data_IF_766511549850
#
_entry.id   IF_766511549850
#
_cell.length_a   1.000
_cell.length_b   1.000
_cell.length_c   1.000
_cell.angle_alpha   90.00
_cell.angle_beta   90.00
_cell.angle_gamma   90.00
#
_symmetry.space_group_name_H-M   'P 1'
#
loop_
_entity.id
_entity.type
_entity.pdbx_description
1 polymer ?
#
# COMPACT_ATOMS: atom_id res chain seq x y z
N UNK A 1 16.77 -19.55 -3.32
CA UNK A 1 17.00 -19.14 -4.67
C UNK A 1 15.78 -19.78 -5.64
N UNK A 2 15.79 -19.23 -6.32
CA UNK A 2 14.20 -20.20 -7.33
C UNK A 2 15.47 -21.09 -8.20
N UNK A 3 14.45 -22.55 -8.20
CA UNK A 3 15.55 -22.80 -9.76
C UNK A 3 14.95 -22.27 -11.10
N UNK A 4 15.65 -22.05 -11.83
CA UNK A 4 16.10 -21.97 -13.38
C UNK A 4 14.56 -21.70 -14.04
N UNK A 5 13.91 -23.14 -13.95
CA UNK A 5 12.84 -23.84 -14.24
C UNK A 5 11.85 -23.29 -13.24
N UNK A 6 11.69 -22.46 -12.32
CA UNK A 6 10.50 -22.64 -11.53
C UNK A 6 9.69 -21.70 -12.00
N UNK A 7 8.16 -21.81 -12.23
CA UNK A 7 7.38 -21.13 -12.51
C UNK A 7 7.09 -19.82 -11.48
N UNK A 8 7.08 -18.74 -12.08
CA UNK A 8 6.45 -17.59 -10.67
C UNK A 8 5.22 -16.88 -11.48
N UNK A 9 4.20 -16.94 -10.90
CA UNK A 9 3.30 -16.28 -11.14
C UNK A 9 3.56 -14.81 -10.09
N UNK A 10 3.10 -13.35 -10.76
CA UNK A 10 3.62 -11.88 -10.16
C UNK A 10 2.20 -11.93 -10.33
N UNK A 11 1.63 -11.20 -9.57
CA UNK A 11 0.32 -10.59 -9.23
C UNK A 11 0.16 -9.61 -8.27
N UNK A 12 -0.23 -8.31 -9.28
CA UNK A 12 -0.82 -7.04 -8.05
C UNK A 12 -1.34 -7.47 -7.02
N UNK A 13 -0.88 -6.84 -5.92
CA UNK A 13 -1.82 -7.49 -4.18
C UNK A 13 -2.98 -6.56 -4.08
N UNK A 14 -3.71 -5.81 -5.38
CA UNK A 14 -4.54 -4.12 -5.12
C UNK A 14 -5.62 -4.60 -6.09
N UNK A 15 -5.89 -5.88 -6.69
CA UNK A 15 -6.86 -5.95 -7.74
C UNK A 15 -7.61 -6.70 -6.83
N UNK A 16 -8.97 -6.96 -7.93
CA UNK A 16 -9.99 -7.38 -7.44
C UNK A 16 -10.29 -8.17 -8.66
N UNK A 17 -10.14 -9.68 -8.42
CA UNK A 17 -10.98 -10.60 -9.21
C UNK A 17 -12.41 -11.81 -8.52
N UNK A 18 -13.06 -11.48 -9.48
CA UNK A 18 -14.92 -11.95 -8.89
C UNK A 18 -15.01 -13.62 -9.47
N UNK A 19 -14.44 -13.52 -11.01
CA UNK A 19 -14.51 -14.96 -11.46
C UNK A 19 -13.57 -15.66 -11.06
N UNK A 20 -13.26 -16.33 -10.08
CA UNK A 20 -12.30 -17.48 -9.72
C UNK A 20 -12.34 -18.79 -10.53
N UNK A 21 -13.37 -18.86 -11.15
CA UNK A 21 -13.19 -20.18 -12.24
C UNK A 21 -13.28 -20.04 -13.50
N UNK A 22 -13.01 -18.98 -14.00
CA UNK A 22 -11.79 -18.25 -15.12
C UNK A 22 -10.68 -17.99 -14.85
N UNK A 23 -10.61 -17.21 -13.66
CA UNK A 23 -9.13 -17.21 -13.14
C UNK A 23 -8.39 -18.35 -13.26
N UNK A 24 -8.66 -19.48 -12.14
CA UNK A 24 -8.26 -20.88 -12.02
C UNK A 24 -8.04 -21.20 -13.47
N UNK A 25 -8.71 -20.92 -14.28
CA UNK A 25 -8.93 -21.69 -15.86
C UNK A 25 -7.49 -21.10 -16.59
N UNK A 26 -7.91 -19.62 -17.07
CA UNK A 26 -6.54 -18.79 -17.44
C UNK A 26 -5.08 -18.51 -16.81
N UNK A 27 -5.04 -19.25 -15.19
CA UNK A 27 -4.10 -19.89 -14.90
C UNK A 27 -3.15 -20.80 -15.20
N UNK A 28 -3.57 -21.89 -15.13
CA UNK A 28 -3.51 -23.46 -16.14
C UNK A 28 -3.11 -23.21 -17.40
N UNK A 29 -3.72 -22.16 -18.11
CA UNK A 29 -3.30 -22.32 -19.37
C UNK A 29 -2.00 -20.89 -19.93
N UNK A 30 -1.71 -20.04 -18.73
CA UNK A 30 -0.30 -19.73 -18.62
C UNK A 30 0.57 -20.33 -18.14
N UNK A 31 0.29 -21.41 -17.11
CA UNK A 31 1.66 -22.36 -16.77
C UNK A 31 1.75 -22.84 -18.24
N UNK A 32 1.12 -23.35 -18.89
CA UNK A 32 1.67 -24.44 -20.36
C UNK A 32 2.12 -23.60 -21.23
N UNK A 33 2.04 -22.05 -20.90
CA UNK A 33 2.43 -21.11 -22.36
C UNK A 33 3.46 -20.68 -21.72
N UNK A 34 4.11 -20.80 -20.12
CA UNK A 34 5.09 -20.34 -19.82
C UNK A 34 6.23 -21.55 -19.89
N UNK A 35 5.61 -23.13 -19.51
CA UNK A 35 6.52 -23.94 -19.69
C UNK A 35 7.44 -24.01 -21.02
N UNK A 36 7.02 -23.49 -22.41
CA UNK A 36 7.11 -23.13 -23.44
C UNK A 36 7.91 -22.14 -23.64
N UNK A 37 8.75 -21.06 -22.29
CA UNK A 37 9.50 -20.17 -22.10
C UNK A 37 9.46 -18.90 -22.79
N UNK A 38 7.62 -18.53 -22.68
CA UNK A 38 7.05 -17.60 -23.27
C UNK A 38 6.55 -16.81 -21.80
N UNK A 39 7.16 -15.52 -22.12
CA UNK A 39 6.42 -14.32 -21.24
C UNK A 39 4.75 -14.64 -21.26
N UNK A 40 3.91 -14.82 -20.04
CA UNK A 40 2.60 -14.83 -20.28
C UNK A 40 2.12 -13.53 -19.48
N UNK A 41 1.30 -12.32 -20.38
CA UNK A 41 0.83 -11.98 -19.57
C UNK A 41 -1.04 -11.91 -19.79
N UNK A 42 -1.91 -11.35 -19.19
CA UNK A 42 -3.00 -11.27 -18.98
C UNK A 42 -3.82 -9.95 -19.41
N UNK A 43 -4.67 -10.22 -20.54
CA UNK A 43 -5.52 -9.21 -20.87
C UNK A 43 -6.86 -9.24 -20.58
N UNK A 44 -7.53 -8.45 -20.22
CA UNK A 44 -9.19 -8.11 -19.89
C UNK A 44 -9.37 -7.52 -20.81
N UNK A 45 -10.51 -7.96 -21.39
CA UNK A 45 -11.43 -7.65 -22.41
C UNK A 45 -12.34 -6.38 -22.14
N UNK A 46 -11.86 -5.11 -22.61
CA UNK A 46 -11.77 -4.02 -22.45
C UNK A 46 -14.27 -4.11 -22.77
N UNK A 47 -14.38 -3.39 -21.83
CA UNK A 47 -15.95 -3.49 -22.06
C UNK A 47 -15.98 -1.62 -22.47
N UNK A 48 -15.04 -0.70 -22.23
CA UNK A 48 -15.23 0.30 -22.80
C UNK A 48 -13.74 1.29 -23.21
N UNK A 49 -14.34 2.29 -23.35
CA UNK A 49 -12.61 3.08 -23.44
C UNK A 49 -12.24 3.56 -22.67
N UNK A 50 -11.30 3.00 -21.87
CA UNK A 50 -10.65 3.60 -20.68
C UNK A 50 -9.14 3.88 -21.16
N UNK A 51 -9.12 5.32 -20.65
CA UNK A 51 -7.32 5.94 -20.61
C UNK A 51 -6.35 5.56 -19.71
N UNK A 52 -6.94 5.50 -18.52
CA UNK A 52 -6.37 5.21 -17.50
C UNK A 52 -5.24 3.88 -17.46
N UNK A 53 -5.47 2.53 -18.11
CA UNK A 53 -5.18 1.53 -18.50
C UNK A 53 -3.66 1.62 -19.49
N UNK A 54 -3.04 0.60 -19.75
CA UNK A 54 -2.34 -0.03 -20.90
C UNK A 54 -3.08 -1.05 -21.57
N UNK A 55 -2.77 -0.70 -22.76
CA UNK A 55 -3.53 -1.81 -23.86
C UNK A 55 -2.65 -2.68 -24.26
N UNK A 56 -2.84 -4.08 -24.45
CA UNK A 56 -2.28 -5.13 -25.22
C UNK A 56 -2.82 -5.64 -26.54
N UNK A 57 -1.77 -5.01 -27.65
CA UNK A 57 -2.42 -5.28 -28.95
C UNK A 57 -1.85 -6.64 -29.40
N UNK A 58 -2.87 -7.82 -29.72
CA UNK A 58 -2.51 -9.24 -30.02
C UNK A 58 -2.93 -9.64 -31.18
N UNK A 59 -2.43 -10.83 -31.74
CA UNK A 59 -2.86 -11.38 -32.87
C UNK A 59 -2.85 -12.68 -32.28
N UNK A 60 -4.06 -12.67 -31.95
CA UNK A 60 -4.35 -14.70 -31.31
C UNK A 60 -3.71 -14.56 -29.92
N UNK A 61 -2.81 -15.04 -29.34
CA UNK A 61 -2.15 -14.89 -27.80
C UNK A 61 -0.71 -14.13 -28.46
N UNK A 62 -0.38 -14.15 -29.98
CA UNK A 62 1.09 -13.56 -30.29
C UNK A 62 0.18 -12.20 -29.60
N UNK A 63 1.44 -10.97 -28.72
CA UNK A 63 1.62 -9.91 -28.19
C UNK A 63 2.32 -9.23 -29.39
N UNK A 64 1.47 -8.52 -30.35
CA UNK A 64 2.27 -7.38 -30.98
C UNK A 64 2.54 -5.90 -30.80
N UNK A 65 1.81 -5.75 -29.63
CA UNK A 65 2.26 -4.48 -29.20
C UNK A 65 1.65 -3.88 -27.73
N UNK A 66 2.16 -3.16 -27.18
CA UNK A 66 2.06 -2.59 -25.34
C UNK A 66 1.71 -0.93 -25.87
N UNK A 67 0.48 -0.59 -25.18
CA UNK A 67 0.32 1.08 -26.27
C UNK A 67 -0.02 1.60 -24.18
N UNK A 68 0.45 2.41 -23.71
CA UNK A 68 0.26 2.64 -21.89
C UNK A 68 -0.63 4.08 -22.32
N UNK A 69 -1.66 4.08 -21.64
CA UNK A 69 -2.39 5.04 -21.58
C UNK A 69 -2.93 6.49 -22.57
N UNK A 70 -3.64 5.13 -23.68
CA UNK A 70 -4.02 6.00 -24.87
C UNK A 70 -4.77 7.15 -24.54
N UNK A 71 -5.10 8.22 -25.11
CA UNK A 71 -6.27 9.49 -25.21
C UNK A 71 -7.58 8.46 -25.41
N UNK A 72 -8.41 9.66 -24.99
CA UNK A 72 -9.88 9.17 -25.65
C UNK A 72 -10.47 8.37 -27.04
N UNK A 73 -9.60 9.20 -27.98
CA UNK A 73 -10.33 8.74 -29.45
C UNK A 73 -9.23 7.57 -29.74
N UNK A 74 -8.19 7.25 -29.16
CA UNK A 74 -7.22 6.17 -29.61
C UNK A 74 -7.63 4.68 -28.68
N UNK A 75 -8.13 5.02 -27.35
CA UNK A 75 -8.81 3.86 -27.16
C UNK A 75 -10.68 3.66 -27.45
N UNK A 76 -10.72 4.76 -28.18
CA UNK A 76 -12.40 4.26 -28.59
C UNK A 76 -11.69 3.28 -29.90
N UNK A 77 -10.96 3.69 -30.94
CA UNK A 77 -10.56 2.94 -32.24
C UNK A 77 -10.08 1.00 -31.56
N UNK A 78 -9.08 1.55 -30.33
CA UNK A 78 -9.00 0.05 -29.91
C UNK A 78 -9.71 -0.82 -29.26
N UNK A 79 -10.94 -0.06 -29.06
CA UNK A 79 -12.03 -0.88 -28.77
C UNK A 79 -12.99 -1.65 -29.67
N UNK A 80 -12.79 -0.92 -30.84
CA UNK A 80 -13.57 -1.07 -31.93
C UNK A 80 -12.94 -1.98 -32.62
N UNK A 81 -12.07 -1.93 -33.03
CA UNK A 81 -10.53 -3.34 -33.63
C UNK A 81 -11.06 -4.27 -32.89
N UNK A 82 -11.13 -4.41 -31.55
CA UNK A 82 -11.25 -5.96 -31.24
C UNK A 82 -10.31 -6.82 -31.13
N UNK A 83 -8.84 -6.64 -31.27
CA UNK A 83 -7.84 -7.26 -31.09
C UNK A 83 -7.34 -6.01 -29.54
N UNK A 84 -7.52 -5.71 -29.19
CA UNK A 84 -6.40 -4.65 -27.96
C UNK A 84 -7.39 -5.19 -26.72
N UNK A 85 -6.19 -5.73 -25.83
CA UNK A 85 -6.77 -5.90 -24.20
C UNK A 85 -6.06 -4.88 -23.58
N UNK A 86 -6.94 -4.84 -22.35
CA UNK A 86 -6.82 -4.32 -21.08
C UNK A 86 -5.12 -5.05 -20.43
N UNK A 87 -3.88 -4.42 -19.82
CA UNK A 87 -3.41 -4.98 -19.75
C UNK A 87 -3.42 -4.96 -18.08
N UNK A 88 -3.55 -6.21 -17.49
CA UNK A 88 -3.97 -6.47 -15.61
C UNK A 88 -2.85 -6.50 -15.09
N UNK A 89 -1.64 -6.41 -15.38
CA UNK A 89 -0.29 -6.15 -14.39
C UNK A 89 0.19 -7.40 -13.86
N UNK A 90 -0.78 -8.48 -14.10
CA UNK A 90 -0.06 -9.81 -14.03
C UNK A 90 0.36 -10.34 -15.01
N UNK A 91 1.93 -11.64 -14.43
CA UNK A 91 2.65 -12.08 -15.36
C UNK A 91 2.62 -13.64 -15.13
N UNK A 92 3.23 -14.64 -15.77
CA UNK A 92 3.82 -15.68 -15.59
C UNK A 92 4.88 -16.08 -16.22
N UNK A 93 6.14 -16.66 -16.20
CA UNK A 93 7.19 -17.25 -16.57
C UNK A 93 7.86 -17.96 -16.02
N UNK A 94 8.84 -18.80 -16.13
CA UNK A 94 10.09 -19.18 -15.86
C UNK A 94 10.90 -18.24 -15.12
N UNK A 95 11.24 -18.87 -13.99
CA UNK A 95 12.25 -17.15 -13.60
C UNK A 95 13.73 -16.69 -14.18
N UNK A 96 14.29 -17.98 -14.38
CA UNK A 96 14.96 -18.13 -15.28
C UNK A 96 15.20 -17.40 -16.49
N UNK A 97 14.27 -17.38 -17.52
CA UNK A 97 13.77 -17.49 -18.28
C UNK A 97 13.59 -15.44 -18.62
N UNK A 98 12.78 -15.21 -17.35
CA UNK A 98 12.50 -13.60 -17.30
C UNK A 98 14.02 -12.86 -16.98
N UNK A 99 14.73 -13.63 -16.45
CA UNK A 99 16.35 -13.13 -15.76
C UNK A 99 16.99 -13.13 -17.24
N UNK A 100 17.02 -13.74 -17.77
CA UNK A 100 17.90 -14.04 -19.65
C UNK A 100 17.21 -12.72 -20.24
N UNK A 101 15.80 -12.50 -20.17
CA UNK A 101 15.25 -11.48 -21.20
C UNK A 101 15.49 -9.84 -20.54
N UNK A 102 15.41 -9.73 -19.27
CA UNK A 102 15.65 -8.90 -18.04
C UNK A 102 17.34 -8.61 -18.71
N UNK A 103 17.65 -9.03 -18.79
CA UNK A 103 20.05 -9.33 -18.70
C UNK A 103 19.77 -8.75 -20.20
N UNK A 104 18.94 -8.92 -21.41
CA UNK A 104 18.86 -8.59 -22.61
C UNK A 104 18.58 -6.92 -22.78
N UNK A 105 17.38 -6.57 -22.23
CA UNK A 105 16.17 -5.54 -22.55
C UNK A 105 16.67 -4.29 -21.53
N UNK A 106 17.29 -4.98 -20.26
CA UNK A 106 17.33 -3.93 -18.93
C UNK A 106 18.93 -4.75 -17.98
N UNK A 107 19.72 -4.92 -18.72
CA UNK A 107 21.35 -5.09 -18.28
C UNK A 107 21.46 -4.18 -17.10
N UNK A 108 20.80 -3.16 -16.94
CA UNK A 108 21.63 -1.95 -15.48
C UNK A 108 20.72 -2.59 -14.35
N UNK A 109 19.28 -2.87 -14.85
CA UNK A 109 18.41 -3.22 -13.49
C UNK A 109 18.94 -4.58 -13.17
N UNK A 110 19.12 -5.49 -13.94
CA UNK A 110 19.27 -6.91 -14.17
C UNK A 110 20.73 -6.98 -13.05
N UNK A 111 21.24 -6.27 -13.65
CA UNK A 111 23.60 -5.98 -12.80
C UNK A 111 23.05 -5.35 -11.53
N UNK A 112 22.28 -4.51 -10.86
CA UNK A 112 22.31 -3.57 -9.88
C UNK A 112 21.09 -4.58 -9.09
N UNK A 113 20.47 -5.18 -9.29
CA UNK A 113 19.15 -5.84 -8.78
C UNK A 113 20.08 -7.14 -7.97
N UNK A 114 21.01 -7.85 -8.84
CA UNK A 114 21.93 -8.88 -8.47
C UNK A 114 22.91 -8.30 -7.71
N UNK A 115 23.55 -6.91 -7.88
CA UNK A 115 24.19 -6.81 -6.57
C UNK A 115 23.58 -6.45 -5.37
N UNK A 116 22.40 -5.98 -5.15
CA UNK A 116 22.05 -5.79 -4.31
C UNK A 116 20.98 -6.80 -3.32
N UNK A 117 20.49 -8.05 -4.36
CA UNK A 117 20.51 -9.55 -3.61
C UNK A 117 21.36 -9.90 -3.26
N UNK A 118 22.76 -9.81 -3.84
CA UNK A 118 23.91 -10.51 -3.04
C UNK A 118 24.66 -9.72 -1.55
N UNK A 119 24.53 -8.21 -1.39
CA UNK A 119 24.50 -7.37 -0.28
C UNK A 119 23.20 -7.04 0.71
N UNK A 120 22.35 -8.17 0.32
CA UNK A 120 20.85 -7.86 1.19
C UNK A 120 20.97 -8.74 2.15
N UNK A 121 21.14 -8.77 3.67
CA UNK A 121 21.11 -9.07 4.55
C UNK A 121 20.17 -10.46 5.26
N UNK A 122 20.27 -11.33 5.52
CA UNK A 122 19.55 -12.52 5.83
C UNK A 122 19.12 -13.05 7.14
N UNK A 123 18.46 -12.53 7.99
CA UNK A 123 18.11 -12.68 9.12
C UNK A 123 17.04 -13.11 9.57
N UNK A 124 16.62 -14.50 8.63
CA UNK A 124 15.15 -15.11 8.11
C UNK A 124 14.54 -14.15 7.55
N UNK A 125 14.64 -12.73 6.70
CA UNK A 125 14.09 -11.94 5.80
C UNK A 125 14.87 -11.53 5.49
N UNK A 126 14.78 -11.29 4.08
CA UNK A 126 16.14 -10.69 3.03
C UNK A 126 15.47 -9.60 2.66
N UNK A 127 16.43 -8.63 3.16
CA UNK A 127 16.35 -6.90 3.55
C UNK A 127 17.01 -6.75 2.72
N UNK A 128 16.79 -5.45 1.11
CA UNK A 128 17.64 -4.69 0.74
C UNK A 128 18.00 -3.52 1.29
N UNK A 129 19.59 -3.00 1.55
CA UNK A 129 19.76 -1.70 1.91
C UNK A 129 19.34 -0.78 1.22
N UNK A 130 19.06 0.38 1.48
CA UNK A 130 18.37 1.83 0.95
C UNK A 130 19.25 2.39 -0.01
N UNK A 131 20.78 2.11 0.01
CA UNK A 131 21.55 2.64 -0.64
C UNK A 131 21.50 1.39 -2.02
N UNK A 132 21.77 0.05 -1.83
CA UNK A 132 21.70 -0.95 -2.65
C UNK A 132 20.11 -0.59 -4.07
N UNK A 133 18.99 -0.56 -2.96
CA UNK A 133 17.16 0.10 -3.27
C UNK A 133 17.96 1.41 -4.06
N UNK A 134 18.09 2.35 -4.03
CA UNK A 134 18.84 3.61 -4.73
C UNK A 134 19.47 3.70 -5.97
N UNK A 135 19.85 2.47 -5.80
CA UNK A 135 20.95 2.73 -6.93
C UNK A 135 20.18 1.19 -8.12
N UNK A 136 19.35 0.45 -8.16
CA UNK A 136 18.28 0.18 -9.18
C UNK A 136 17.81 1.37 -9.58
N UNK A 137 18.00 1.43 -11.18
CA UNK A 137 17.13 2.16 -11.92
C UNK A 137 15.01 1.84 -11.91
N UNK A 138 14.75 2.89 -11.36
CA UNK A 138 13.73 2.89 -11.29
C UNK A 138 12.67 2.76 -12.82
N UNK A 139 12.03 1.63 -13.01
CA UNK A 139 11.17 1.06 -14.23
C UNK A 139 10.58 0.23 -14.00
N UNK A 140 9.03 -0.08 -14.82
CA UNK A 140 8.06 -0.73 -14.67
C UNK A 140 8.90 -2.37 -15.38
N UNK A 141 8.47 -3.07 -15.14
CA UNK A 141 8.43 -4.49 -15.61
C UNK A 141 8.09 -4.63 -17.30
N UNK A 142 6.66 -4.15 -17.48
CA UNK A 142 6.13 -3.63 -18.97
C UNK A 142 6.89 -3.04 -19.67
N UNK A 143 7.96 -1.52 -19.07
CA UNK A 143 8.48 -1.02 -20.16
C UNK A 143 10.29 -2.20 -20.74
N UNK A 144 9.90 -2.43 -19.61
CA UNK A 144 11.73 -2.69 -19.14
C UNK A 144 12.00 -4.33 -20.01
N UNK A 145 11.25 -4.51 -20.08
CA UNK A 145 11.02 -6.61 -20.75
C UNK A 145 9.52 -6.69 -21.78
N UNK A 146 8.66 -6.48 -21.13
CA UNK A 146 6.98 -7.00 -22.03
C UNK A 146 7.44 -6.62 -23.19
N UNK A 147 7.66 -5.00 -23.77
CA UNK A 147 7.62 -4.40 -24.65
C UNK A 147 8.26 -4.62 -25.58
N UNK A 148 9.36 -5.52 -24.87
CA UNK A 148 10.71 -5.55 -26.38
C UNK A 148 10.75 -7.15 -26.15
N UNK A 149 10.33 -7.24 -25.72
CA UNK A 149 10.22 -9.03 -25.59
C UNK A 149 9.62 -9.16 -26.92
N UNK A 150 9.99 -10.60 -27.74
CA UNK A 150 9.54 -11.45 -28.70
C UNK A 150 9.28 -12.40 -28.11
N UNK A 151 8.92 -12.89 -26.77
CA UNK A 151 8.34 -14.38 -26.17
C UNK A 151 7.27 -13.94 -25.58
N UNK A 152 6.25 -12.75 -25.61
CA UNK A 152 5.33 -12.50 -24.84
C UNK A 152 3.86 -13.07 -25.40
N UNK A 153 3.43 -13.77 -24.56
CA UNK A 153 2.21 -14.46 -24.84
C UNK A 153 0.95 -13.27 -24.20
N UNK A 154 -0.27 -13.33 -24.87
CA UNK A 154 -1.43 -12.46 -24.23
C UNK A 154 -2.30 -13.89 -23.98
N UNK A 155 -2.77 -13.93 -22.58
CA UNK A 155 -4.16 -14.58 -22.58
C UNK A 155 -5.18 -13.77 -22.70
N UNK A 156 -6.37 -13.34 -23.51
CA UNK A 156 -7.45 -12.93 -23.50
C UNK A 156 -8.28 -13.50 -22.48
N UNK A 157 -8.64 -12.81 -21.72
CA UNK A 157 -9.40 -13.16 -20.40
C UNK A 157 -11.01 -12.37 -19.75
N UNK A 158 -11.44 -13.15 -19.54
CA UNK A 158 -13.15 -12.19 -18.64
C UNK A 158 -13.24 -12.71 -17.45
N UNK A 159 -12.13 -12.37 -16.43
CA UNK A 159 -12.44 -13.04 -15.10
C UNK A 159 -13.09 -11.92 -14.14
N UNK A 160 -14.18 -11.19 -14.35
CA UNK A 160 -14.46 -9.87 -14.07
C UNK A 160 -13.80 -9.01 -13.29
N UNK A 161 -12.47 -8.41 -13.56
CA UNK A 161 -11.06 -7.82 -12.90
C UNK A 161 -11.64 -6.72 -12.80
N UNK A 162 -11.44 -5.79 -11.66
CA UNK A 162 -11.40 -4.54 -11.53
C UNK A 162 -9.82 -4.13 -10.68
N UNK A 163 -8.86 -3.15 -11.28
CA UNK A 163 -7.74 -2.61 -10.64
C UNK A 163 -7.97 -1.95 -9.36
N UNK A 164 -9.29 -1.75 -8.76
CA UNK A 164 -10.31 -0.47 -7.72
C UNK A 164 -9.07 0.93 -7.27
N UNK A 165 -8.16 1.20 -8.89
CA UNK A 165 -7.26 2.33 -9.04
C UNK A 165 -7.82 3.68 -8.62
N UNK A 166 -8.87 3.94 -8.64
CA UNK A 166 -9.84 5.15 -8.11
C UNK A 166 -11.10 5.24 -7.09
N UNK A 167 -11.25 6.14 -6.45
CA UNK A 167 -12.77 6.28 -5.93
C UNK A 167 -14.32 5.47 -6.79
N UNK A 168 -14.39 5.91 -8.27
CA UNK A 168 -15.05 6.30 -9.07
C UNK A 168 -15.25 4.02 -9.17
N UNK A 169 -14.09 3.71 -9.34
CA UNK A 169 -13.99 2.00 -9.20
C UNK A 169 -14.33 1.54 -7.73
N UNK A 170 -14.00 2.04 -6.83
CA UNK A 170 -14.25 1.39 -5.87
C UNK A 170 -16.15 1.65 -5.10
N UNK A 171 -16.63 3.20 -5.49
CA UNK A 171 -18.07 3.04 -5.91
C UNK A 171 -18.73 1.99 -6.82
N UNK A 172 -18.40 1.64 -7.80
CA UNK A 172 -18.79 0.50 -8.19
C UNK A 172 -18.79 -1.01 -7.65
N UNK A 173 -17.76 -0.74 -7.02
CA UNK A 173 -17.71 -2.20 -6.10
C UNK A 173 -18.50 -2.18 -5.01
N UNK A 174 -19.08 -1.06 -4.22
CA UNK A 174 -19.42 -0.81 -3.02
C UNK A 174 -20.86 -1.63 -2.92
N UNK A 175 -21.47 -1.96 -2.21
CA UNK A 175 -23.25 -2.17 -1.96
C UNK A 175 -23.56 -0.91 -2.08
N UNK A 176 -25.14 -0.58 -2.32
CA UNK A 176 -25.67 0.87 -2.90
C UNK A 176 -27.28 0.30 -2.00
N UNK A 177 -27.49 1.74 -1.43
CA UNK A 177 -29.04 1.33 -1.02
C UNK A 177 -29.82 1.80 -2.20
N UNK A 178 -31.00 1.97 -2.05
CA UNK A 178 -32.46 2.55 -3.04
C UNK A 178 -32.09 3.78 -3.97
N UNK A 179 -31.19 4.58 -3.48
CA UNK A 179 -30.99 5.84 -3.58
C UNK A 179 -29.67 5.94 -4.62
N UNK A 180 -29.22 4.82 -4.51
CA UNK A 180 -27.67 4.85 -5.15
C UNK A 180 -26.65 5.26 -4.41
N UNK A 181 -26.09 5.76 -3.11
CA UNK A 181 -25.67 5.87 -2.22
C UNK A 181 -24.54 4.39 -1.52
N UNK A 182 -23.67 4.34 -1.61
CA UNK A 182 -22.83 3.26 -0.79
C UNK A 182 -23.46 2.97 0.51
N UNK A 183 -23.75 2.28 0.90
CA UNK A 183 -23.90 1.62 2.15
C UNK A 183 -22.88 1.80 3.25
N UNK A 184 -23.21 2.90 4.40
CA UNK A 184 -22.75 2.73 5.24
C UNK A 184 -23.52 3.29 6.53
N UNK A 185 -23.13 2.92 7.87
CA UNK A 185 -23.37 3.38 9.05
C UNK A 185 -23.71 4.02 9.63
N UNK A 186 -22.32 5.06 9.27
CA UNK A 186 -22.29 6.45 9.71
C UNK A 186 -22.95 7.10 8.44
N UNK A 187 -23.51 7.02 7.65
CA UNK A 187 -24.38 7.99 6.57
C UNK A 187 -25.72 8.62 7.17
N UNK A 188 -25.66 9.37 6.83
CA UNK A 188 -27.68 9.83 6.80
C UNK A 188 -27.69 10.66 6.01
N UNK A 189 -28.64 10.46 5.03
CA UNK A 189 -29.04 11.04 3.79
C UNK A 189 -30.46 11.86 3.62
N UNK A 190 -30.70 12.39 3.36
CA UNK A 190 -31.85 13.52 2.96
C UNK A 190 -31.73 13.87 1.69
N UNK A 191 -32.51 13.20 0.53
CA UNK A 191 -32.76 13.52 -1.03
C UNK A 191 -31.39 13.72 -1.45
N UNK A 192 -30.89 12.67 -1.20
CA UNK A 192 -29.25 12.82 -1.86
C UNK A 192 -29.25 11.09 -2.57
N UNK A 193 -28.61 11.49 -4.17
CA UNK A 193 -28.32 10.10 -5.15
C UNK A 193 -27.04 9.61 -5.35
N UNK A 194 -27.00 8.29 -5.67
CA UNK A 194 -25.90 8.27 -6.10
C UNK A 194 -23.92 8.88 -5.63
N UNK A 195 -24.09 8.63 -4.32
CA UNK A 195 -23.28 9.57 -4.16
C UNK A 195 -22.07 7.80 -3.31
N UNK A 196 -20.81 8.03 -3.32
CA UNK A 196 -19.89 7.46 -2.59
C UNK A 196 -19.13 8.26 -1.44
N UNK A 197 -19.82 7.29 -0.45
CA UNK A 197 -19.97 7.52 1.39
C UNK A 197 -19.37 6.75 1.83
N UNK A 198 -17.74 7.28 1.93
CA UNK A 198 -16.66 5.79 2.85
C UNK A 198 -15.54 7.07 4.28
N UNK A 199 -16.20 5.99 4.92
CA UNK A 199 -15.26 6.57 6.13
C UNK A 199 -16.14 6.03 7.30
N UNK A 200 -15.51 5.70 8.84
CA UNK A 200 -15.69 5.10 9.76
C UNK A 200 -15.35 6.16 11.26
N UNK A 201 -15.34 6.89 11.24
CA UNK A 201 -15.27 8.29 12.26
C UNK A 201 -16.14 8.29 12.65
N UNK A 202 -16.21 9.63 11.50
CA UNK A 202 -17.54 10.64 11.81
C UNK A 202 -18.79 10.48 11.15
N UNK A 203 -19.99 10.85 11.61
CA UNK A 203 -21.35 10.96 11.30
C UNK A 203 -20.84 11.31 9.95
N UNK A 204 -21.08 11.33 8.65
CA UNK A 204 -21.48 11.82 7.31
C UNK A 204 -23.17 11.77 7.37
N UNK A 205 -23.31 13.98 7.03
CA UNK A 205 -24.52 14.03 6.25
C UNK A 205 -24.88 14.17 5.42
N UNK A 206 -25.48 14.12 4.29
CA UNK A 206 -25.97 14.67 3.21
C UNK A 206 -27.06 15.50 2.69
N UNK A 207 -27.35 16.64 2.35
CA UNK A 207 -28.81 17.19 1.87
C UNK A 207 -28.51 17.48 0.51
N UNK A 208 -29.53 16.80 -0.30
CA UNK A 208 -29.86 17.54 -1.51
C UNK A 208 -28.82 17.71 -2.63
N UNK A 209 -27.88 16.17 -2.48
CA UNK A 209 -26.24 16.43 -3.14
C UNK A 209 -26.35 14.97 -4.07
N UNK A 210 -25.82 15.03 -5.19
CA UNK A 210 -25.81 14.02 -5.97
C UNK A 210 -24.26 13.92 -6.55
N UNK A 211 -24.15 13.08 -7.26
CA UNK A 211 -22.61 12.29 -7.83
C UNK A 211 -21.52 12.69 -7.26
N UNK A 212 -21.20 12.78 -5.44
CA UNK A 212 -20.23 12.94 -4.66
C UNK A 212 -19.54 12.09 -4.51
N UNK A 213 -17.84 11.79 -4.23
CA UNK A 213 -17.26 11.22 -3.62
C UNK A 213 -17.23 11.96 -2.24
N UNK A 214 -17.21 11.36 -1.13
CA UNK A 214 -16.91 11.32 0.06
C UNK A 214 -16.11 10.51 1.21
N UNK A 215 -14.73 10.84 0.89
CA UNK A 215 -13.79 9.86 1.80
C UNK A 215 -13.51 10.32 2.66
N UNK A 216 -14.23 10.66 3.95
CA UNK A 216 -14.17 10.46 5.28
C UNK A 216 -12.83 9.83 6.23
N UNK A 217 -11.34 10.18 6.14
CA UNK A 217 -10.82 9.53 6.99
C UNK A 217 -9.90 10.00 8.44
N UNK A 218 -9.77 8.86 8.86
CA UNK A 218 -8.82 9.87 10.24
C UNK A 218 -8.29 11.02 10.25
N UNK A 219 -7.22 11.50 9.41
CA UNK A 219 -6.12 12.44 8.55
C UNK A 219 -6.92 13.44 7.94
N UNK A 220 -8.10 12.97 6.70
CA UNK A 220 -8.25 13.52 5.56
C UNK A 220 -9.69 13.30 5.42
N UNK A 221 -10.05 14.90 4.95
CA UNK A 221 -11.55 14.30 4.40
C UNK A 221 -11.77 14.89 2.64
N UNK A 222 -11.67 13.82 1.88
CA UNK A 222 -11.90 14.32 0.29
C UNK A 222 -13.66 14.76 -0.16
N UNK A 223 -13.63 15.37 -0.86
CA UNK A 223 -15.03 15.78 -1.47
C UNK A 223 -14.80 15.88 -2.88
N UNK A 224 -15.09 15.24 -3.55
CA UNK A 224 -15.44 15.65 -5.01
C UNK A 224 -16.65 15.14 -6.13
N UNK A 225 -16.44 15.31 -7.39
CA UNK A 225 -17.27 15.05 -8.55
C UNK A 225 -17.23 13.61 -8.60
N UNK A 226 -18.45 12.58 -8.72
CA UNK A 226 -17.90 11.40 -9.44
C UNK A 226 -17.79 11.91 -10.84
N UNK A 227 -16.83 10.78 -11.07
CA UNK A 227 -16.04 11.01 -12.49
C UNK A 227 -15.03 11.44 -12.71
N UNK A 228 -14.30 12.10 -11.09
CA UNK A 228 -13.07 13.30 -11.45
C UNK A 228 -12.31 12.80 -10.24
N UNK A 229 -12.26 11.10 -9.97
CA UNK A 229 -11.51 10.81 -9.04
C UNK A 229 -9.71 11.10 -9.22
N UNK A 230 -9.94 10.73 -10.87
CA UNK A 230 -8.28 10.67 -11.16
C UNK A 230 -7.35 12.43 -10.97
N UNK A 231 -8.18 13.10 -10.63
CA UNK A 231 -7.60 14.36 -10.06
C UNK A 231 -7.27 14.53 -8.93
N UNK A 232 -7.44 13.13 -7.75
CA UNK A 232 -6.61 12.82 -6.50
C UNK A 232 -5.09 13.07 -6.69
N UNK A 233 -4.65 12.63 -7.60
CA UNK A 233 -2.94 13.08 -7.61
C UNK A 233 -2.26 14.19 -7.97
N UNK A 234 -2.88 14.59 -8.21
CA UNK A 234 -3.32 16.75 -8.31
C UNK A 234 -2.82 17.18 -6.58
N UNK A 235 -4.46 16.60 -6.33
CA UNK A 235 -4.04 17.15 -4.45
C UNK A 235 -2.97 16.66 -3.82
N UNK A 236 -2.98 15.36 -3.94
CA UNK A 236 -1.91 14.95 -3.41
C UNK A 236 0.01 15.93 -3.41
N UNK A 237 -0.33 15.96 -4.76
CA UNK A 237 0.93 16.68 -4.98
C UNK A 237 1.31 18.22 -4.54
N UNK A 238 -0.15 18.50 -4.12
CA UNK A 238 -0.07 20.29 -3.69
C UNK A 238 -0.11 19.72 -1.99
N UNK A 239 -0.93 18.46 -1.57
CA UNK A 239 -0.68 18.50 0.18
C UNK A 239 0.73 18.67 0.15
N UNK A 240 1.48 17.44 -0.41
CA UNK A 240 2.92 17.21 -0.36
C UNK A 240 3.99 18.45 0.18
N UNK A 241 3.79 19.61 -0.09
CA UNK A 241 4.15 21.02 -0.45
C UNK A 241 3.93 21.79 1.39
N UNK A 242 2.74 21.00 1.99
CA UNK A 242 2.78 21.58 3.29
C UNK A 242 2.67 20.74 4.16
N UNK A 243 2.80 19.46 4.17
CA UNK A 243 2.32 18.55 4.95
C UNK A 243 3.22 17.05 4.86
N UNK A 244 3.24 16.22 5.88
CA UNK A 244 3.51 14.86 5.55
C UNK A 244 2.67 14.09 5.35
N UNK A 245 1.48 14.05 5.52
CA UNK A 245 0.32 13.20 5.86
C UNK A 245 -0.27 12.63 4.28
N UNK A 246 0.85 12.17 3.10
CA UNK A 246 0.86 11.61 1.85
C UNK A 246 1.86 10.86 2.43
N UNK A 247 2.88 10.58 3.27
CA UNK A 247 3.78 10.03 3.98
C UNK A 247 3.33 9.21 5.31
N UNK A 248 2.86 9.75 6.33
CA UNK A 248 2.65 9.63 7.36
C UNK A 248 1.37 9.74 7.83
N UNK A 249 0.88 8.30 7.94
CA UNK A 249 -0.34 7.53 7.85
C UNK A 249 -0.65 7.99 9.80
N UNK A 250 -1.83 8.59 10.61
CA UNK A 250 -1.99 8.80 11.42
C UNK A 250 -1.29 7.24 12.61
N UNK A 251 -1.82 5.90 12.35
CA UNK A 251 -0.97 4.95 12.70
C UNK A 251 -0.35 4.08 12.11
N UNK A 252 0.98 4.21 12.56
CA UNK A 252 2.05 3.43 12.44
C UNK A 252 1.91 1.89 13.06
N UNK A 253 2.61 1.07 11.95
CA UNK A 253 2.80 -0.34 12.43
C UNK A 253 4.12 -0.37 12.60
N UNK A 254 4.61 -1.18 13.39
CA UNK A 254 5.88 -1.39 14.14
C UNK A 254 5.97 -3.51 14.20
N UNK A 255 7.09 -4.22 14.33
CA UNK A 255 6.78 -5.31 14.42
C UNK A 255 6.47 -5.83 16.08
N UNK A 256 6.68 -4.51 16.72
CA UNK A 256 6.22 -4.71 18.00
C UNK A 256 5.24 -4.26 18.51
N UNK A 257 3.78 -3.66 17.38
CA UNK A 257 2.52 -3.47 18.22
C UNK A 257 2.14 -2.22 16.86
N UNK A 258 1.62 -0.92 16.95
CA UNK A 258 1.16 0.17 16.84
C UNK A 258 1.30 1.56 17.65
N UNK A 259 1.61 2.73 16.93
CA UNK A 259 1.48 3.78 17.65
C UNK A 259 0.15 4.76 16.68
N UNK A 260 -0.67 5.00 16.97
CA UNK A 260 -1.63 6.40 16.63
C UNK A 260 -1.29 7.38 16.98
N UNK A 261 -1.58 8.63 16.04
CA UNK A 261 -1.05 9.79 16.89
C UNK A 261 -2.94 10.62 16.66
N UNK A 262 -2.96 10.80 17.79
CA UNK A 262 -3.87 11.75 18.40
C UNK A 262 -4.14 13.17 18.04
N UNK A 263 -3.30 13.34 18.40
CA UNK A 263 -3.59 14.94 18.25
C UNK A 263 -1.59 15.07 18.23
N UNK A 264 -1.26 16.49 17.43
CA UNK A 264 0.18 16.62 17.14
C UNK A 264 0.15 18.43 16.81
N UNK A 265 0.12 19.14 17.99
CA UNK A 265 0.41 20.52 18.15
C UNK A 265 1.41 21.27 18.87
N UNK A 266 2.12 22.20 17.87
CA UNK A 266 3.39 23.11 18.65
C UNK A 266 3.20 23.05 20.18
N UNK A 267 4.31 22.63 21.09
CA UNK A 267 4.24 22.26 22.11
C UNK A 267 3.65 20.57 22.80
N UNK A 268 3.09 19.91 22.06
CA UNK A 268 2.71 18.70 22.41
C UNK A 268 2.45 17.59 21.25
N UNK A 269 2.46 16.48 21.67
CA UNK A 269 1.92 15.50 21.08
C UNK A 269 0.96 14.41 21.60
N UNK A 270 0.02 13.77 21.41
CA UNK A 270 -0.63 13.00 21.45
C UNK A 270 -0.67 11.42 20.82
N UNK A 271 -0.18 10.47 21.52
CA UNK A 271 -0.09 9.23 21.11
C UNK A 271 -0.99 8.09 21.72
N UNK A 272 -1.94 7.11 21.37
CA UNK A 272 -2.20 5.78 21.55
C UNK A 272 -0.79 5.31 21.18
N UNK A 273 -0.15 4.47 22.06
CA UNK A 273 0.28 2.96 21.80
C UNK A 273 0.16 1.92 22.20
N UNK A 274 0.13 1.06 21.52
CA UNK A 274 -0.37 -0.42 21.73
C UNK A 274 0.95 -1.53 21.29
N UNK A 275 0.93 -1.64 22.23
CA UNK A 275 2.19 -3.45 22.43
C UNK A 275 1.62 -4.65 22.51
N UNK A 276 2.10 -5.58 21.59
CA UNK A 276 1.51 -6.72 21.35
C UNK A 276 2.09 -7.56 22.84
N UNK A 277 1.68 -8.58 23.25
CA UNK A 277 2.41 -9.37 24.01
C UNK A 277 4.22 -10.38 23.52
N UNK A 278 4.95 -10.17 24.85
CA UNK A 278 5.97 -10.47 24.39
C UNK A 278 6.70 -9.83 23.71
N UNK A 279 6.30 -8.52 22.99
CA UNK A 279 7.24 -7.61 22.18
C UNK A 279 7.31 -6.13 22.96
N UNK A 280 8.47 -5.39 22.66
CA UNK A 280 9.01 -4.38 23.82
C UNK A 280 9.23 -2.82 22.44
N UNK A 281 9.59 -1.90 22.85
CA UNK A 281 9.94 -0.64 22.61
C UNK A 281 11.81 -1.25 22.54
N UNK A 282 12.52 0.09 21.62
CA UNK A 282 13.88 0.44 21.57
C UNK A 282 14.02 1.20 22.61
N UNK A 283 14.95 0.42 23.62
CA UNK A 283 15.45 1.37 24.59
C UNK A 283 16.19 2.92 23.88
N UNK A 284 15.39 3.85 24.28
CA UNK A 284 14.93 5.10 23.88
C UNK A 284 15.98 6.36 24.80
N UNK A 285 16.36 7.30 24.52
CA UNK A 285 15.89 9.02 25.02
C UNK A 285 15.47 9.78 23.66
N UNK A 286 15.05 10.81 24.22
CA UNK A 286 14.81 12.39 23.53
C UNK A 286 15.70 13.25 24.31
N UNK A 287 16.04 14.15 23.80
CA UNK A 287 16.47 15.76 24.31
C UNK A 287 15.56 16.83 24.46
N UNK A 288 14.88 17.25 23.62
CA UNK A 288 13.90 17.74 23.25
C UNK A 288 12.80 17.72 23.89
N UNK A 289 12.05 16.82 24.70
CA UNK A 289 10.83 16.94 25.14
C UNK A 289 10.89 15.85 26.63
N UNK A 290 9.74 15.90 27.36
CA UNK A 290 9.18 15.05 28.60
C UNK A 290 8.06 14.18 27.73
N UNK A 291 7.67 13.21 28.34
CA UNK A 291 6.66 11.98 28.47
C UNK A 291 5.83 11.62 29.64
N UNK A 292 4.86 11.73 29.27
CA UNK A 292 3.66 11.13 30.31
C UNK A 292 3.27 9.74 29.78
N UNK A 293 3.37 9.24 30.59
CA UNK A 293 2.32 7.35 29.53
C UNK A 293 1.82 6.97 30.86
N UNK A 294 0.34 7.09 30.26
CA UNK A 294 -1.04 6.05 30.97
C UNK A 294 -1.37 5.41 30.51
N UNK A 295 -0.79 3.82 31.48
CA UNK A 295 -1.60 2.80 31.14
C UNK A 295 -2.99 2.63 30.87
N UNK A 296 -3.53 2.31 30.03
CA UNK A 296 -5.41 2.47 29.54
C UNK A 296 -5.86 1.14 29.65
N UNK A 297 -4.74 0.03 29.21
CA UNK A 297 -5.37 -1.27 29.38
C UNK A 297 -3.98 -2.23 29.70
N UNK A 298 -4.16 -3.66 30.54
CA UNK A 298 -2.59 -4.55 30.41
C UNK A 298 -1.96 -3.96 31.35
N UNK A 299 -0.93 -4.83 31.31
CA UNK A 299 0.35 -4.01 32.38
C UNK A 299 1.35 -3.89 31.35
N UNK A 300 2.17 -2.54 31.75
CA UNK A 300 3.43 -2.38 30.81
C UNK A 300 4.67 -2.83 31.94
N UNK A 301 5.64 -2.84 31.29
CA UNK A 301 6.96 -3.01 32.47
C UNK A 301 7.52 -1.66 31.55
N UNK A 302 7.86 -1.13 32.49
CA UNK A 302 8.65 0.75 32.21
C UNK A 302 9.95 0.55 32.69
N UNK A 303 10.72 0.71 31.87
CA UNK A 303 12.36 1.45 32.49
C UNK A 303 12.12 2.78 32.48
N UNK A 304 12.90 3.47 33.26
CA UNK A 304 13.03 4.98 33.61
C UNK A 304 14.49 5.34 34.61
N UNK A 305 15.67 5.35 33.91
CA UNK A 305 17.15 5.51 33.94
C UNK A 305 17.53 3.89 34.69
N UNK A 306 17.38 3.78 35.80
CA UNK A 306 17.76 2.88 36.41
C UNK A 306 16.79 1.92 37.25
N UNK A 307 15.46 2.61 36.86
CA UNK A 307 14.36 1.75 37.70
C UNK A 307 13.03 0.72 36.61
N UNK A 308 12.66 -0.39 36.76
CA UNK A 308 12.03 -0.91 36.22
C UNK A 308 10.97 -1.16 37.34
N UNK A 309 9.48 -0.55 36.57
CA UNK A 309 8.36 -0.91 37.50
C UNK A 309 7.19 -1.28 36.86
N UNK A 310 6.05 -2.06 37.51
CA UNK A 310 5.04 -2.48 36.34
C UNK A 310 3.83 -1.24 36.39
N UNK A 311 3.59 -0.63 35.61
CA UNK A 311 2.16 0.20 35.56
C UNK A 311 0.71 -0.74 34.78
N UNK A 312 -0.18 -0.52 35.86
CA UNK A 312 -1.33 -1.35 35.41
C UNK A 312 -1.99 0.06 34.87
N UNK A 313 -3.30 -0.69 34.11
CA UNK A 313 -4.41 0.08 34.13
C UNK A 313 -4.77 1.61 35.04
N UNK A 314 -4.57 2.64 34.37
CA UNK A 314 -4.71 3.88 35.76
C UNK A 314 -4.20 4.31 36.27
N UNK A 315 -2.71 3.54 36.23
CA UNK A 315 -1.68 3.91 36.80
C UNK A 315 -0.84 4.92 35.29
N UNK A 316 0.49 6.14 35.97
CA UNK A 316 0.95 6.42 35.03
C UNK A 316 2.00 6.68 35.63
N UNK A 317 3.69 6.82 34.54
CA UNK A 317 5.03 7.34 34.99
C UNK A 317 5.26 8.57 33.88
N UNK A 318 6.13 9.23 34.66
CA UNK A 318 6.47 10.74 33.79
C UNK A 318 8.12 10.30 33.93
N UNK A 319 8.58 10.35 32.32
CA UNK A 319 9.69 10.65 31.36
C UNK A 319 10.11 12.06 31.64
N UNK A 320 11.46 12.51 32.29
CA UNK A 320 12.19 13.93 31.79
C UNK A 320 12.98 13.59 30.79
N UNK A 321 13.35 14.55 29.55
CA UNK A 321 14.07 14.70 28.43
C UNK A 321 15.10 14.51 29.47
N UNK A 322 15.86 13.63 28.22
CA UNK A 322 17.37 13.31 28.79
C UNK A 322 17.59 11.56 29.28
N UNK A 323 16.23 11.26 30.01
CA UNK A 323 16.06 10.29 30.26
C UNK A 323 16.40 8.72 29.50
N UNK A 324 16.80 7.80 29.64
CA UNK A 324 16.52 6.40 29.21
C UNK A 324 15.56 6.05 29.68
N UNK A 325 15.06 5.44 28.72
CA UNK A 325 13.23 4.50 28.79
C UNK A 325 13.04 3.42 27.98
N UNK A 326 12.32 2.50 28.60
CA UNK A 326 11.65 1.74 27.71
C UNK A 326 10.49 1.31 27.69
N UNK A 327 9.62 0.77 27.15
CA UNK A 327 7.93 0.32 27.50
C UNK A 327 8.36 -1.12 26.67
N UNK A 328 7.93 -2.23 27.59
CA UNK A 328 8.15 -3.61 27.31
C UNK A 328 6.06 -4.33 28.09
N UNK A 329 6.14 -4.81 26.96
CA UNK A 329 4.92 -5.70 27.85
C UNK A 329 4.92 -7.32 27.45
N UNK A 330 5.22 -7.86 29.07
CA UNK A 330 5.39 -9.16 29.17
C UNK A 330 4.26 -10.26 29.35
N UNK A 331 3.15 -9.22 29.29
CA UNK A 331 1.59 -10.12 29.77
C UNK A 331 1.45 -11.10 28.41
N UNK A 332 0.08 -11.32 28.46
CA UNK A 332 -0.45 -11.85 27.75
C UNK A 332 -1.67 -11.76 26.48
N UNK A 333 -1.66 -10.29 27.13
CA UNK A 333 -3.05 -9.52 26.47
C UNK A 333 -2.07 -8.31 26.34
N UNK A 334 -2.93 -7.47 24.79
CA UNK A 334 -1.81 -6.34 24.67
C UNK A 334 -1.90 -5.27 25.46
N UNK A 335 -0.98 -4.33 25.46
CA UNK A 335 -0.79 -3.27 26.97
C UNK A 335 -1.16 -2.02 26.01
N UNK A 336 -1.79 -0.90 26.12
CA UNK A 336 -2.23 0.11 25.34
C UNK A 336 -2.21 1.27 26.19
N UNK A 337 -1.64 2.09 25.82
CA UNK A 337 -1.21 3.60 26.37
C UNK A 337 -1.62 4.71 25.94
N UNK A 338 -1.76 5.60 27.16
CA UNK A 338 -1.55 6.79 25.81
C UNK A 338 0.09 7.71 26.43
N UNK A 339 0.61 8.10 25.72
CA UNK A 339 1.42 8.73 25.83
C UNK A 339 1.24 10.26 25.28
N UNK A 340 1.87 11.04 26.22
CA UNK A 340 1.42 12.34 26.14
C UNK A 340 3.25 13.08 25.50
N UNK A 341 3.54 13.51 24.84
CA UNK A 341 4.83 14.17 24.50
C UNK A 341 4.52 15.73 24.52
N UNK A 342 5.39 16.24 25.68
CA UNK A 342 5.66 17.57 25.89
C UNK A 342 6.79 18.31 25.99
N UNK A 343 6.72 19.48 24.86
CA UNK A 343 8.76 20.25 24.86
C UNK A 343 8.21 21.18 23.43
N UNK A 344 9.14 21.95 23.18
CA UNK A 344 9.34 22.85 21.77
C UNK A 344 9.35 21.76 20.81
N UNK A 345 9.97 20.45 20.83
CA UNK A 345 10.00 19.79 19.55
C UNK A 345 9.92 18.32 20.16
N UNK A 346 8.95 17.84 19.35
CA UNK A 346 8.06 16.46 19.38
C UNK A 346 8.50 15.59 18.22
N UNK A 347 8.98 15.91 17.42
CA UNK A 347 9.40 15.45 15.89
C UNK A 347 10.45 13.80 16.52
N UNK A 348 10.21 12.82 15.71
CA UNK A 348 10.71 11.76 15.69
C UNK A 348 12.24 11.24 15.66
N UNK A 349 12.64 11.85 14.76
CA UNK A 349 14.10 12.36 14.81
C UNK A 349 14.95 12.90 16.39
N UNK A 350 14.62 13.22 16.82
CA UNK A 350 14.90 13.76 18.33
C UNK A 350 15.43 12.28 19.08
N UNK A 351 14.75 10.97 18.55
CA UNK A 351 14.80 9.98 19.13
C UNK A 351 15.99 9.22 18.66
N UNK A 352 16.93 9.04 20.54
CA UNK A 352 18.40 8.23 20.45
C UNK A 352 17.78 7.27 20.66
N UNK A 353 18.29 5.84 19.55
CA UNK A 353 18.09 4.72 20.31
C UNK A 353 19.65 4.30 21.03
N UNK A 354 19.16 3.22 22.04
CA UNK A 354 20.12 2.73 22.53
C UNK A 354 20.18 1.20 22.42
N UNK A 355 19.32 0.54 22.54
CA UNK A 355 19.04 -0.79 22.34
C UNK A 355 18.17 -0.80 21.03
N UNK A 356 18.09 -1.66 19.77
CA UNK A 356 17.04 -2.01 18.75
C UNK A 356 16.83 -3.38 18.62
N UNK A 357 15.66 -3.97 19.28
CA UNK A 357 15.70 -5.68 18.52
C UNK A 357 15.77 -5.45 17.10
N UNK A 358 14.94 -4.41 16.57
CA UNK A 358 14.61 -4.33 15.04
C UNK A 358 15.76 -3.77 14.23
N UNK A 359 16.95 -3.43 14.86
CA UNK A 359 18.09 -3.00 14.10
C UNK A 359 17.96 -1.39 13.36
N UNK A 360 17.02 -0.61 14.17
CA UNK A 360 16.44 0.56 13.43
C UNK A 360 17.62 1.65 14.15
N UNK A 361 18.81 1.83 13.67
CA UNK A 361 19.48 2.94 14.51
C UNK A 361 19.64 4.23 13.65
#
# INVERSE_FOLDING_TARGET
DLPYHEIVLVTPSDHLIKDEKEYSKVLTQAKELALEDNLVTFGITPQFAETGFGYIEANGLDVKAFHEKPNKERAEEYLQAGNYYWNSGMFCFKAGVFLDELKVYSPKIYETSKIAYKNAKSDGIVRITHDDMSNIPENSIDYAVMEKSKKVKVIPSNISWSDVGSFDALYEELPKDKNGNTINDNHVSIDSKNNLIYGNTRKIATIDVEDLIVVDTGDALLISKKGSSQKVKAIVAEVKKTTELHNIHLTGHRPWGTYTVLEDTPGYKIKRIEVKPGKRLSLQKHYHRNEHWVVVSGTATVTVGDKIELIRPNESTYIKMGEIHRLENQGKISVVLIEAQVGEYTAEDDIVRIEDDFKRF
#
